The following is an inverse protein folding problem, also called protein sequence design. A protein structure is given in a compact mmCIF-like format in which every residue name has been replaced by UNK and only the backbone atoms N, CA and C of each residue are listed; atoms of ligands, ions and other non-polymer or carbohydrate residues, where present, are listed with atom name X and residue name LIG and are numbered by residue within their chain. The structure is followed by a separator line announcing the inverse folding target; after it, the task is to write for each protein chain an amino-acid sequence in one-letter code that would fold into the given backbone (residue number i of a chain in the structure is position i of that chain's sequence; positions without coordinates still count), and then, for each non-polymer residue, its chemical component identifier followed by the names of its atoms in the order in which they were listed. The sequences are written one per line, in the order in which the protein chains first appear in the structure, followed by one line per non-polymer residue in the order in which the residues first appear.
data_IF_979158206635
#
_entry.id   IF_979158206635
#
_cell.length_a   1.000
_cell.length_b   1.000
_cell.length_c   1.000
_cell.angle_alpha   90.00
_cell.angle_beta   90.00
_cell.angle_gamma   90.00
#
_symmetry.space_group_name_H-M   'P 1'
#
loop_
_entity.id
_entity.type
_entity.pdbx_description
1 polymer ?
#
# COMPACT_ATOMS: atom_id res chain seq x y z
N UNK A 1 -9.39 -24.30 4.33
CA UNK A 1 -8.04 -24.59 3.27
C UNK A 1 -7.08 -22.99 3.34
N UNK A 2 -6.11 -23.32 3.93
CA UNK A 2 -4.67 -22.39 4.65
C UNK A 2 -4.70 -22.14 3.40
N UNK A 3 -4.41 -20.55 3.41
CA UNK A 3 -4.12 -20.41 2.16
C UNK A 3 -2.69 -20.09 2.26
N UNK A 4 -1.90 -20.69 0.79
CA UNK A 4 -0.69 -20.69 1.06
C UNK A 4 -0.09 -18.91 0.60
N UNK A 5 1.25 -18.82 0.49
CA UNK A 5 2.40 -17.44 -0.36
C UNK A 5 1.69 -17.70 -1.86
N UNK A 6 1.37 -16.54 -2.39
CA UNK A 6 1.17 -17.00 -3.60
C UNK A 6 2.24 -16.46 -4.33
N UNK A 7 3.49 -17.72 -5.15
CA UNK A 7 4.69 -17.59 -5.35
C UNK A 7 4.60 -16.78 -6.89
N UNK A 8 3.39 -16.87 -7.51
CA UNK A 8 3.19 -16.46 -8.91
C UNK A 8 2.15 -15.22 -8.99
N UNK A 9 2.17 -14.37 -8.28
CA UNK A 9 1.23 -13.37 -8.02
C UNK A 9 1.70 -12.19 -9.23
N UNK A 10 0.82 -11.47 -9.52
CA UNK A 10 1.37 -10.59 -10.49
C UNK A 10 0.09 -9.13 -10.85
N UNK A 11 0.94 -8.08 -11.22
CA UNK A 11 0.32 -6.59 -10.90
C UNK A 11 -0.84 -6.48 -12.05
N UNK A 12 -0.78 -7.74 -12.90
CA UNK A 12 -1.84 -7.23 -14.34
C UNK A 12 -2.95 -6.94 -14.25
N UNK A 13 -3.73 -7.85 -12.87
CA UNK A 13 -4.97 -7.19 -12.39
C UNK A 13 -5.12 -5.46 -12.19
N UNK A 14 -3.95 -5.08 -11.30
CA UNK A 14 -3.69 -3.68 -10.62
C UNK A 14 -4.43 -2.71 -12.07
N UNK A 15 -3.94 -2.65 -12.74
CA UNK A 15 -3.80 -1.68 -13.93
C UNK A 15 -4.97 -1.90 -14.83
N UNK A 16 -5.15 -3.09 -14.79
CA UNK A 16 -6.36 -3.16 -15.89
C UNK A 16 -7.08 -2.44 -15.88
N UNK A 17 -7.40 -1.61 -17.31
CA UNK A 17 -8.54 -0.91 -17.44
C UNK A 17 -8.06 0.84 -17.87
N UNK A 18 -8.95 1.70 -17.84
CA UNK A 18 -8.70 3.44 -17.91
C UNK A 18 -8.43 3.92 -16.57
N UNK A 19 -7.24 4.52 -16.88
CA UNK A 19 -7.01 4.98 -15.47
C UNK A 19 -7.66 6.61 -15.59
N UNK A 20 -8.44 6.72 -14.11
CA UNK A 20 -9.12 7.89 -14.09
C UNK A 20 -8.18 8.87 -13.13
N UNK A 21 -8.48 10.24 -13.50
CA UNK A 21 -8.03 11.12 -12.41
C UNK A 21 -7.85 10.72 -10.58
N UNK A 22 -9.12 10.09 -10.35
CA UNK A 22 -9.01 9.95 -8.86
C UNK A 22 -7.76 8.55 -9.02
N UNK A 23 -7.30 7.30 -9.39
CA UNK A 23 -6.83 6.90 -9.69
C UNK A 23 -4.84 7.12 -10.13
N UNK A 24 -5.31 8.07 -10.87
CA UNK A 24 -4.17 8.80 -10.70
C UNK A 24 -3.14 9.20 -10.20
N UNK A 25 -4.09 10.09 -9.25
CA UNK A 25 -3.73 10.75 -8.18
C UNK A 25 -3.69 10.36 -6.63
N UNK A 26 -4.29 9.78 -6.66
CA UNK A 26 -3.94 8.33 -4.96
C UNK A 26 -2.65 7.80 -5.50
N UNK A 27 -2.50 7.27 -6.83
CA UNK A 27 -1.06 6.52 -6.79
C UNK A 27 -0.03 7.20 -6.77
N UNK A 28 0.04 8.01 -6.95
CA UNK A 28 1.04 9.29 -6.74
C UNK A 28 1.35 9.86 -5.80
N UNK A 29 0.23 10.36 -4.73
CA UNK A 29 0.12 10.75 -3.31
C UNK A 29 0.26 9.51 -2.63
N UNK A 30 0.26 8.00 -3.25
CA UNK A 30 0.67 6.86 -2.02
C UNK A 30 2.01 6.95 -2.19
N UNK A 31 2.65 6.61 -3.47
CA UNK A 31 3.93 6.87 -3.88
C UNK A 31 4.77 7.96 -2.87
N UNK A 32 4.40 9.20 -3.33
CA UNK A 32 4.84 10.35 -2.48
C UNK A 32 5.27 10.56 -0.65
N UNK A 33 3.85 10.15 -0.46
CA UNK A 33 3.66 10.30 0.91
C UNK A 33 4.11 8.68 1.68
N UNK A 34 4.57 7.78 1.31
CA UNK A 34 4.98 6.59 1.91
C UNK A 34 6.53 6.90 1.47
N UNK A 35 7.07 7.28 0.69
CA UNK A 35 8.72 7.27 0.93
C UNK A 35 9.23 9.14 1.19
N UNK A 36 8.78 9.93 1.33
CA UNK A 36 8.92 11.31 2.23
C UNK A 36 8.65 10.43 3.85
N UNK A 37 7.79 9.44 4.17
CA UNK A 37 7.75 9.32 5.47
C UNK A 37 8.79 8.44 5.64
N UNK A 38 9.64 7.58 4.80
CA UNK A 38 10.53 6.71 4.80
C UNK A 38 11.55 7.84 5.42
N UNK A 39 12.01 8.96 4.99
CA UNK A 39 12.76 9.59 4.94
C UNK A 39 14.09 9.11 5.11
N UNK A 40 14.66 8.58 4.14
CA UNK A 40 16.01 7.97 4.22
C UNK A 40 17.29 9.25 4.10
N UNK A 41 18.07 8.65 4.51
CA UNK A 41 19.70 9.60 4.53
C UNK A 41 20.37 8.88 3.98
N UNK A 42 21.65 9.58 3.16
CA UNK A 42 22.24 8.97 2.15
C UNK A 42 23.41 7.68 3.03
N UNK A 43 23.52 6.67 1.96
CA UNK A 43 23.93 5.10 3.14
C UNK A 43 23.09 4.40 3.91
N UNK A 44 21.86 5.08 4.31
CA UNK A 44 20.99 3.97 5.35
C UNK A 44 20.21 2.46 4.20
N UNK A 45 20.12 2.08 4.98
CA UNK A 45 19.44 0.54 4.47
C UNK A 45 18.35 0.98 4.51
N UNK A 46 17.43 0.45 3.83
CA UNK A 46 15.60 0.56 3.79
C UNK A 46 15.72 -0.96 2.87
N UNK A 47 14.67 -1.64 3.71
CA UNK A 47 14.06 -2.93 3.03
C UNK A 47 12.79 -2.71 2.44
N UNK A 48 12.48 -3.16 1.49
CA UNK A 48 11.22 -2.86 1.11
C UNK A 48 10.47 -4.11 0.65
N UNK A 49 9.29 -4.55 1.59
CA UNK A 49 8.92 -6.00 2.01
C UNK A 49 7.58 -6.14 0.97
N UNK A 50 7.59 -6.67 -0.17
CA UNK A 50 6.73 -6.88 -1.15
C UNK A 50 6.95 -5.55 -1.87
N UNK A 51 8.15 -5.80 -2.95
CA UNK A 51 8.52 -4.75 -3.25
C UNK A 51 8.27 -4.69 -4.77
N UNK A 52 6.97 -6.09 -5.29
CA UNK A 52 6.68 -6.21 -7.04
C UNK A 52 7.75 -5.59 -8.15
N UNK A 53 7.98 -4.70 -8.75
CA UNK A 53 8.80 -4.54 -9.54
C UNK A 53 9.85 -3.69 -9.12
N UNK A 54 9.98 -3.59 -7.48
CA UNK A 54 11.07 -2.40 -6.75
C UNK A 54 10.95 -0.81 -7.55
N UNK A 55 10.03 -0.60 -8.23
CA UNK A 55 10.03 0.85 -8.62
C UNK A 55 10.30 1.63 -7.40
N UNK A 56 9.75 1.79 -5.84
CA UNK A 56 10.04 2.03 -4.72
C UNK A 56 11.28 2.20 -4.30
N UNK A 57 11.67 1.14 -4.53
CA UNK A 57 13.15 0.38 -3.94
C UNK A 57 14.18 1.05 -4.93
N UNK A 58 13.56 1.43 -6.27
CA UNK A 58 14.78 1.96 -7.19
C UNK A 58 15.12 3.21 -6.73
N UNK A 59 13.55 4.20 -6.49
CA UNK A 59 13.41 5.77 -6.06
C UNK A 59 14.25 5.95 -4.88
N UNK A 60 14.19 5.27 -4.34
CA UNK A 60 15.15 5.16 -2.31
C UNK A 60 16.50 4.91 -2.62
N UNK A 61 16.80 4.16 -3.93
CA UNK A 61 18.10 4.08 -4.16
C UNK A 61 19.11 5.43 -4.99
N UNK A 62 17.90 5.79 -5.45
CA UNK A 62 18.21 7.30 -6.06
C UNK A 62 18.64 8.03 -5.34
N UNK A 63 17.81 8.11 -4.34
CA UNK A 63 18.16 9.04 -3.23
C UNK A 63 18.95 8.99 -2.21
N UNK A 64 20.13 8.15 -2.88
CA UNK A 64 21.14 7.66 -1.92
C UNK A 64 21.45 6.77 -1.11
N UNK A 65 20.42 5.94 -0.54
CA UNK A 65 20.12 4.84 -0.01
C UNK A 65 20.42 3.38 -0.42
N UNK A 66 20.79 2.40 0.16
CA UNK A 66 21.39 1.50 0.25
C UNK A 66 19.52 0.25 0.16
N UNK A 67 19.16 0.06 -1.32
CA UNK A 67 17.41 -0.43 -0.84
C UNK A 67 18.22 -2.20 -1.00
N UNK A 68 17.43 -2.58 -0.38
CA UNK A 68 16.81 -4.52 -0.68
C UNK A 68 15.19 -4.73 -0.86
N UNK A 69 14.93 -5.23 -2.09
CA UNK A 69 13.58 -5.59 -2.27
C UNK A 69 13.69 -6.74 -2.08
N UNK A 70 12.12 -7.06 -1.44
CA UNK A 70 11.99 -8.49 -1.11
C UNK A 70 10.70 -8.77 -1.59
N UNK A 71 10.63 -10.15 -2.56
CA UNK A 71 9.23 -10.66 -3.22
C UNK A 71 9.66 -11.90 -3.16
N UNK A 72 7.81 -12.36 -3.14
CA UNK A 72 8.12 -13.69 -3.19
C UNK A 72 7.91 -14.53 -4.69
N UNK A 73 7.22 -13.21 -5.42
CA UNK A 73 7.12 -13.80 -6.68
C UNK A 73 8.16 -13.91 -7.78
N UNK A 74 8.05 -15.29 -8.49
CA UNK A 74 9.29 -14.99 -9.75
C UNK A 74 9.11 -14.40 -10.38
N UNK A 75 7.56 -14.31 -10.88
CA UNK A 75 7.41 -13.33 -12.06
C UNK A 75 7.54 -11.34 -11.85
N UNK A 76 7.27 -11.69 -10.63
CA UNK A 76 7.73 -10.08 -10.19
C UNK A 76 9.08 -9.26 -10.29
N UNK A 77 9.75 -10.43 -9.41
CA UNK A 77 11.45 -10.00 -9.71
C UNK A 77 12.23 -10.63 -10.81
N UNK A 78 11.47 -11.24 -12.32
CA UNK A 78 11.81 -11.46 -13.33
C UNK A 78 11.87 -9.65 -14.11
N UNK A 79 10.51 -9.28 -14.27
CA UNK A 79 10.22 -8.19 -14.21
C UNK A 79 11.24 -7.04 -13.74
N UNK A 80 11.10 -6.63 -12.21
CA UNK A 80 12.59 -5.85 -11.75
C UNK A 80 13.58 -5.91 -12.56
N UNK A 81 13.89 -7.18 -12.34
CA UNK A 81 15.79 -7.10 -13.13
C UNK A 81 15.65 -6.87 -14.63
N UNK A 82 14.61 -6.57 -15.13
CA UNK A 82 14.78 -6.40 -16.17
C UNK A 82 15.18 -4.84 -16.67
N UNK A 83 14.56 -4.22 -15.74
CA UNK A 83 15.10 -2.50 -15.57
C UNK A 83 15.53 -2.10 -14.30
N UNK A 84 15.93 -3.17 -13.27
CA UNK A 84 17.03 -2.58 -12.19
C UNK A 84 18.79 -2.43 -13.36
N UNK A 85 19.29 -1.32 -12.80
CA UNK A 85 20.73 -1.16 -13.40
C UNK A 85 21.69 -2.12 -11.94
N UNK A 86 22.57 -2.51 -12.60
CA UNK A 86 23.43 -3.13 -11.84
C UNK A 86 23.92 -2.16 -10.34
N UNK A 87 23.59 -2.67 -9.38
CA UNK A 87 24.36 -1.94 -8.42
C UNK A 87 23.14 -0.94 -7.62
N UNK A 88 21.94 -0.76 -8.21
CA UNK A 88 21.03 0.48 -7.62
C UNK A 88 20.04 -0.30 -6.61
N UNK A 89 19.26 -1.54 -6.74
CA UNK A 89 19.08 -2.41 -5.60
C UNK A 89 19.32 -3.93 -5.33
N UNK A 90 19.24 -4.23 -4.64
CA UNK A 90 19.74 -5.58 -4.33
C UNK A 90 18.08 -6.37 -4.12
N UNK A 91 18.18 -7.45 -5.11
CA UNK A 91 17.18 -8.36 -4.92
C UNK A 91 16.90 -9.71 -4.15
N UNK A 92 15.97 -9.86 -3.45
CA UNK A 92 16.02 -11.27 -2.19
C UNK A 92 14.60 -11.65 -2.63
N UNK A 93 14.54 -12.79 -3.33
CA UNK A 93 13.59 -13.53 -3.33
C UNK A 93 13.02 -14.24 -1.36
N UNK A 94 11.89 -13.96 -1.06
CA UNK A 94 11.57 -14.59 -0.16
C UNK A 94 10.27 -13.87 0.46
N UNK A 95 10.12 -14.22 1.49
CA UNK A 95 8.45 -13.99 1.98
C UNK A 95 8.51 -13.32 3.50
N UNK A 96 7.29 -12.00 3.82
CA UNK A 96 7.39 -11.60 4.77
C UNK A 96 7.48 -12.51 6.30
N UNK A 97 6.87 -13.18 6.72
CA UNK A 97 6.63 -13.76 7.54
C UNK A 97 8.49 -14.66 8.04
N UNK A 98 9.40 -14.92 7.40
CA UNK A 98 10.94 -15.14 7.10
C UNK A 98 12.03 -14.35 6.57
N UNK A 99 11.95 -13.30 7.39
CA UNK A 99 13.05 -12.23 6.62
C UNK A 99 14.39 -12.88 7.12
N UNK A 100 15.41 -12.95 5.82
CA UNK A 100 16.52 -13.59 6.09
C UNK A 100 17.48 -12.63 5.95
N UNK A 101 17.09 -11.96 6.67
CA UNK A 101 18.01 -10.59 7.31
C UNK A 101 18.53 -10.76 8.60
N UNK A 102 20.17 -10.58 8.84
CA UNK A 102 20.29 -10.59 10.71
C UNK A 102 19.33 -9.34 11.12
N UNK A 103 19.56 -9.65 12.64
CA UNK A 103 18.89 -8.69 13.21
C UNK A 103 19.59 -7.33 13.43
N UNK A 104 18.71 -6.16 13.46
CA UNK A 104 19.25 -4.70 13.28
C UNK A 104 20.02 -4.17 12.04
N UNK A 105 19.66 -4.57 11.29
CA UNK A 105 20.60 -4.69 10.18
C UNK A 105 20.12 -3.57 9.24
N UNK A 106 18.45 -3.06 9.14
CA UNK A 106 17.94 -2.33 8.36
C UNK A 106 17.50 -1.15 9.48
N UNK A 107 17.78 0.52 8.75
CA UNK A 107 17.27 1.70 9.31
C UNK A 107 15.96 1.79 8.94
N UNK A 108 16.19 1.33 7.87
CA UNK A 108 14.30 1.55 7.37
C UNK A 108 13.78 0.64 6.95
N UNK A 109 12.22 0.64 7.40
CA UNK A 109 12.11 -0.87 6.65
C UNK A 109 10.37 -0.55 5.86
N UNK A 110 10.04 -1.16 4.77
CA UNK A 110 8.99 -0.01 4.22
C UNK A 110 7.82 -1.64 3.63
N UNK A 111 6.69 -0.97 3.76
CA UNK A 111 5.33 -2.13 2.59
C UNK A 111 4.61 -1.54 2.48
N UNK A 112 4.39 -1.33 1.45
CA UNK A 112 3.43 -1.05 0.61
C UNK A 112 2.52 -1.40 -0.13
N UNK A 113 1.18 -1.51 -0.08
CA UNK A 113 -0.17 -2.79 -0.73
C UNK A 113 0.60 -3.88 -0.63
N UNK A 114 1.14 -4.50 0.09
CA UNK A 114 1.16 -5.65 0.04
C UNK A 114 0.87 -7.16 1.44
N UNK A 115 1.23 -5.87 2.63
CA UNK A 115 0.54 -6.41 3.62
C UNK A 115 -0.66 -7.24 4.24
N UNK A 116 -1.76 -7.33 3.22
CA UNK A 116 -2.71 -7.79 3.04
C UNK A 116 -3.13 -8.71 2.24
N UNK A 117 -1.80 -9.43 1.38
CA UNK A 117 -1.61 -10.13 0.60
C UNK A 117 -0.69 -11.95 1.61
N UNK A 118 0.08 -11.11 2.85
CA UNK A 118 0.07 -12.13 3.44
C UNK A 118 -0.39 -12.90 4.23
N UNK A 119 0.41 -14.40 4.31
CA UNK A 119 -0.86 -15.23 5.60
C UNK A 119 -0.94 -15.08 6.87
N UNK A 120 0.46 -14.10 7.20
CA UNK A 120 0.16 -14.12 8.44
C UNK A 120 1.11 -12.19 8.47
N UNK A 121 0.69 -11.29 8.27
CA UNK A 121 0.72 -10.04 8.87
C UNK A 121 1.30 -10.02 10.51
N UNK A 122 0.78 -10.16 11.01
CA UNK A 122 1.33 -10.23 12.37
C UNK A 122 2.82 -10.78 13.05
N UNK A 123 3.10 -12.01 11.71
CA UNK A 123 4.33 -12.40 12.11
C UNK A 123 5.29 -11.91 10.90
N UNK A 124 5.03 -11.46 10.11
CA UNK A 124 5.65 -10.40 9.15
C UNK A 124 6.15 -9.24 10.31
N UNK A 125 4.65 -8.69 10.86
CA UNK A 125 5.26 -7.53 12.07
C UNK A 125 6.91 -8.10 13.09
N UNK A 126 6.71 -9.07 13.53
CA UNK A 126 7.50 -9.99 14.58
C UNK A 126 9.08 -9.83 13.70
N UNK A 127 8.88 -10.52 12.34
CA UNK A 127 9.97 -10.19 11.45
C UNK A 127 10.76 -8.64 11.09
N UNK A 128 9.96 -8.18 10.64
CA UNK A 128 10.17 -6.55 11.17
C UNK A 128 10.72 -5.87 11.91
N UNK A 129 10.58 -6.02 12.94
CA UNK A 129 10.81 -5.55 14.35
C UNK A 129 12.39 -6.22 14.84
N UNK A 130 12.67 -7.77 14.09
CA UNK A 130 13.85 -8.25 14.39
C UNK A 130 14.99 -7.73 13.33
N UNK A 131 14.51 -7.43 12.37
CA UNK A 131 16.03 -7.10 11.60
C UNK A 131 16.14 -5.36 11.55
N UNK A 132 14.76 -4.69 11.93
CA UNK A 132 15.12 -3.08 12.09
C UNK A 132 16.16 -2.54 13.73
N UNK A 133 17.00 -1.94 13.08
CA UNK A 133 18.01 -1.29 14.24
C UNK A 133 17.02 -0.32 15.24
N UNK A 134 17.52 0.23 16.48
CA UNK A 134 16.67 0.51 17.60
C UNK A 134 16.36 1.49 17.03
N UNK A 135 16.82 2.81 16.49
CA UNK A 135 16.68 4.00 15.78
C UNK A 135 15.92 4.03 14.84
N UNK A 136 15.68 2.64 14.22
CA UNK A 136 14.91 2.20 12.58
C UNK A 136 13.54 2.94 13.06
N UNK A 137 13.04 2.82 11.31
CA UNK A 137 11.79 3.09 11.17
C UNK A 137 10.97 2.19 10.07
N UNK A 138 9.51 1.85 10.91
CA UNK A 138 8.87 1.51 9.60
C UNK A 138 7.76 1.89 9.48
N UNK A 139 7.39 2.01 7.78
CA UNK A 139 6.48 3.05 7.25
C UNK A 139 5.63 1.75 6.89
N UNK A 140 4.31 1.81 6.82
CA UNK A 140 2.96 0.90 6.19
C UNK A 140 1.82 1.51 5.51
N UNK A 141 1.45 1.40 4.35
CA UNK A 141 0.70 1.97 3.48
C UNK A 141 -0.24 0.84 2.74
N UNK A 142 -1.47 1.07 3.64
CA UNK A 142 -2.53 0.18 2.88
C UNK A 142 -3.71 0.95 2.46
N UNK A 143 -4.44 0.37 1.53
CA UNK A 143 -5.72 0.49 1.02
C UNK A 143 -7.05 -0.01 2.41
N UNK A 144 -7.81 1.36 2.82
CA UNK A 144 -8.77 1.52 4.08
C UNK A 144 -10.25 0.54 3.17
N UNK A 145 -10.31 -0.62 3.36
CA UNK A 145 -11.42 -1.22 2.79
C UNK A 145 -12.92 -1.10 3.65
N UNK A 146 -12.59 0.12 4.92
CA UNK A 146 -13.88 0.66 5.42
C UNK A 146 -13.85 1.96 5.20
N UNK A 147 -13.29 2.70 3.99
CA UNK A 147 -13.26 4.13 3.43
C UNK A 147 -14.52 4.61 3.28
N UNK A 148 -14.85 5.88 3.19
CA UNK A 148 -15.86 6.78 2.88
C UNK A 148 -16.30 6.23 1.35
N UNK A 149 -15.44 6.04 0.24
CA UNK A 149 -16.16 5.49 -1.07
C UNK A 149 -16.52 3.67 -0.89
N UNK A 150 -16.14 2.79 0.03
CA UNK A 150 -16.47 1.83 0.41
C UNK A 150 -17.72 2.19 0.73
N UNK A 151 -17.72 2.50 1.68
CA UNK A 151 -18.97 3.01 2.66
C UNK A 151 -20.64 3.50 1.57
N UNK A 152 -19.80 4.22 0.76
CA UNK A 152 -21.02 5.63 -0.17
C UNK A 152 -20.62 4.17 -1.35
N UNK A 153 -20.01 3.06 -1.73
CA UNK A 153 -20.32 2.31 -2.70
C UNK A 153 -21.00 1.01 -2.04
N UNK A 154 -21.10 0.68 -1.38
CA UNK A 154 -21.89 -0.34 0.31
C UNK A 154 -23.57 0.12 -0.36
N UNK A 155 -23.63 1.09 -0.04
CA UNK A 155 -24.81 1.92 0.26
C UNK A 155 -25.72 2.27 -0.97
N UNK A 156 -24.60 2.43 -2.07
CA UNK A 156 -25.51 2.75 -3.30
C UNK A 156 -25.98 1.65 -4.25
N UNK A 157 -24.77 0.25 -3.61
CA UNK A 157 -25.03 -0.99 -4.41
C UNK A 157 -26.13 -1.51 -3.30
N UNK A 158 -27.04 -1.07 -2.18
CA UNK A 158 -28.05 -1.60 -1.83
C UNK A 158 -29.17 -0.89 -2.20
N UNK A 159 -29.06 0.38 -2.94
CA UNK A 159 -29.93 0.40 -3.39
C UNK A 159 -30.28 0.52 -5.19
N UNK A 160 -29.18 0.22 -5.79
CA UNK A 160 -29.12 -0.50 -6.87
C UNK A 160 -30.16 -1.58 -7.63
N UNK A 161 -29.64 -2.87 -6.59
CA UNK A 161 -29.92 -4.19 -6.48
C UNK A 161 -31.32 -4.10 -6.66
N UNK A 162 -32.17 -3.08 -5.96
CA UNK A 162 -33.58 -3.18 -5.79
C UNK A 162 -34.41 -2.81 -7.20
N UNK A 163 -33.67 -1.53 -7.68
CA UNK A 163 -34.03 -1.87 -9.26
C UNK A 163 -33.90 -2.73 -9.96
N UNK A 164 -35.11 -2.94 -11.04
CA UNK A 164 -34.97 -3.57 -11.71
C UNK A 164 -34.40 -3.89 -12.88
N UNK A 165 -33.51 -3.10 -12.68
CA UNK A 165 -32.42 -2.65 -14.11
C UNK A 165 -30.88 -3.29 -13.87
N UNK A 166 -30.77 -3.47 -11.67
CA UNK A 166 -29.32 -3.55 -11.28
C UNK A 166 -29.02 -4.78 -11.79
N UNK A 167 -27.53 -4.66 -12.95
CA UNK A 167 -27.23 -6.25 -12.85
C UNK A 167 -26.32 -6.49 -11.38
N UNK A 168 -26.12 -7.52 -11.40
CA UNK A 168 -25.36 -8.55 -10.31
C UNK A 168 -24.12 -8.55 -10.53
N UNK A 169 -23.17 -7.32 -10.65
CA UNK A 169 -21.52 -7.36 -10.75
C UNK A 169 -20.89 -8.59 -9.56
N UNK A 170 -20.14 -9.04 -10.44
CA UNK A 170 -19.33 -10.14 -9.54
C UNK A 170 -18.36 -9.69 -8.42
N UNK A 171 -17.91 -9.26 -8.89
CA UNK A 171 -16.62 -8.24 -7.75
C UNK A 171 -17.40 -6.78 -7.50
N UNK A 172 -17.03 -6.27 -6.38
CA UNK A 172 -17.24 -4.86 -6.43
C UNK A 172 -15.91 -4.40 -5.40
N UNK A 173 -15.55 -2.96 -5.91
CA UNK A 173 -14.64 -2.58 -5.21
C UNK A 173 -14.30 -2.90 -3.84
N UNK A 174 -15.37 -3.10 -2.92
CA UNK A 174 -15.35 -3.24 -1.39
C UNK A 174 -15.28 -4.41 -1.08
N UNK A 175 -15.20 -5.89 -1.84
CA UNK A 175 -15.56 -6.60 -1.51
C UNK A 175 -13.74 -6.86 -1.45
N UNK A 176 -13.33 -8.10 -1.16
CA UNK A 176 -11.62 -8.33 -0.71
C UNK A 176 -11.70 -8.84 -1.94
N UNK A 177 -10.45 -8.69 -2.55
CA UNK A 177 -10.12 -9.43 -3.73
C UNK A 177 -9.60 -10.96 -3.80
N UNK A 178 -9.55 -11.50 -4.57
CA UNK A 178 -9.51 -13.27 -4.71
C UNK A 178 -7.68 -13.35 -3.95
N UNK A 179 -7.25 -12.15 -4.39
CA UNK A 179 -5.60 -12.35 -4.16
C UNK A 179 -5.64 -11.95 -2.23
N UNK A 180 -6.36 -11.06 -1.73
CA UNK A 180 -5.83 -10.53 -0.63
C UNK A 180 -6.39 -11.94 0.49
N UNK A 181 -5.91 -11.71 1.44
CA UNK A 181 -5.64 -12.69 2.81
C UNK A 181 -6.67 -11.86 3.89
N UNK A 182 -6.28 -10.67 3.88
CA UNK A 182 -6.75 -9.78 5.16
C UNK A 182 -7.47 -8.46 4.37
N UNK A 183 -8.61 -7.90 5.44
CA UNK A 183 -9.32 -6.93 5.03
C UNK A 183 -8.90 -5.68 6.29
N UNK A 184 -7.78 -5.39 5.44
CA UNK A 184 -7.82 -3.73 7.13
C UNK A 184 -8.69 -2.54 6.26
N UNK A 185 -9.32 -2.36 7.80
CA UNK A 185 -9.64 -0.48 7.84
C UNK A 185 -8.37 -0.06 8.97
N UNK A 186 -9.16 1.06 9.43
CA UNK A 186 -8.49 1.48 10.21
C UNK A 186 -8.21 1.60 11.49
N UNK A 187 -8.85 1.12 12.34
CA UNK A 187 -8.67 0.16 13.56
C UNK A 187 -8.10 -0.99 13.42
N UNK A 188 -8.41 -1.79 12.50
CA UNK A 188 -7.96 -3.10 12.95
C UNK A 188 -6.20 -2.62 12.47
N UNK A 189 -5.83 -1.98 11.21
CA UNK A 189 -4.33 -1.45 11.13
C UNK A 189 -3.69 -0.86 12.08
N UNK A 190 -4.06 -0.09 12.94
CA UNK A 190 -3.60 0.62 13.91
C UNK A 190 -3.49 0.28 15.15
N UNK A 191 -4.29 -1.00 15.77
CA UNK A 191 -4.24 -1.54 16.86
C UNK A 191 -3.35 -2.89 16.45
N UNK A 192 -3.03 -3.39 15.31
CA UNK A 192 -2.05 -4.46 14.68
C UNK A 192 -0.71 -4.09 14.87
N UNK A 193 -0.25 -2.87 13.71
CA UNK A 193 1.01 -2.00 14.35
C UNK A 193 1.11 -1.40 15.30
N UNK A 194 -0.06 -1.61 16.24
CA UNK A 194 0.13 -0.59 17.33
C UNK A 194 0.64 -2.09 18.88
N UNK A 195 0.41 -3.13 18.66
CA UNK A 195 1.12 -4.37 19.21
C UNK A 195 2.73 -4.89 19.30
N UNK A 196 3.51 -4.30 17.98
CA UNK A 196 4.49 -4.49 17.68
C UNK A 196 5.42 -3.50 18.01
N UNK A 197 4.81 -1.70 17.49
CA UNK A 197 5.34 -0.90 17.39
C UNK A 197 5.00 0.72 17.93
N UNK A 198 5.35 1.46 18.23
CA UNK A 198 4.92 2.92 18.39
C UNK A 198 4.89 3.64 17.39
N UNK A 199 3.45 3.83 17.81
CA UNK A 199 3.15 4.83 16.06
C UNK A 199 3.06 6.16 15.97
N UNK A 200 4.31 7.03 15.75
CA UNK A 200 4.70 7.91 15.51
C UNK A 200 4.46 8.91 14.72
N UNK A 201 3.26 8.79 13.47
CA UNK A 201 2.37 8.99 12.72
C UNK A 201 1.61 8.69 11.92
N UNK A 202 0.41 9.04 11.45
CA UNK A 202 -0.73 8.54 10.68
C UNK A 202 -1.71 9.18 9.98
N UNK A 203 -1.38 9.04 8.93
CA UNK A 203 -2.26 10.23 7.80
C UNK A 203 -3.25 9.01 6.89
N UNK A 204 -4.15 10.24 6.56
CA UNK A 204 -5.14 9.15 5.29
C UNK A 204 -4.89 9.78 3.76
N UNK A 205 -4.86 8.90 3.02
CA UNK A 205 -4.50 9.97 1.66
C UNK A 205 -6.08 9.54 0.83
N UNK A 206 -6.68 10.50 -0.08
CA UNK A 206 -7.64 10.76 -1.04
C UNK A 206 -8.71 10.14 -0.80
N UNK A 207 -9.70 11.10 -0.67
CA UNK A 207 -11.20 10.57 -0.34
C UNK A 207 -12.16 10.19 -1.59
N UNK A 208 -12.75 9.38 -1.85
CA UNK A 208 -14.11 8.59 -2.92
C UNK A 208 -13.48 8.38 -4.14
N UNK A 209 -12.23 7.62 -3.66
CA UNK A 209 -11.29 6.82 -4.90
C UNK A 209 -12.25 5.88 -5.02
N UNK A 210 -12.48 5.07 -6.66
CA UNK A 210 -13.10 4.31 -7.15
C UNK A 210 -14.67 4.47 -6.22
N UNK A 211 -15.18 5.14 -5.88
CA UNK A 211 -16.61 5.97 -5.54
C UNK A 211 -17.37 5.52 -6.98
N UNK A 212 -18.50 5.03 -6.91
CA UNK A 212 -19.63 4.67 -8.23
C UNK A 212 -19.82 6.39 -9.12
N UNK A 213 -19.43 6.11 -10.39
CA UNK A 213 -19.11 7.22 -11.27
C UNK A 213 -18.23 8.57 -10.97
N UNK A 214 -17.74 8.42 -10.13
CA UNK A 214 -16.27 9.50 -9.56
C UNK A 214 -15.02 9.71 -10.06
N UNK A 215 -14.65 8.88 -10.90
CA UNK A 215 -13.63 9.09 -11.91
C UNK A 215 -13.74 9.53 -13.36
N UNK A 216 -15.05 8.59 -13.32
CA UNK A 216 -15.72 9.37 -14.86
C UNK A 216 -16.13 10.84 -14.77
N UNK A 217 -16.65 11.24 -14.02
CA UNK A 217 -17.43 13.09 -13.01
C UNK A 217 -15.84 13.87 -13.55
N UNK A 218 -14.88 13.33 -12.56
CA UNK A 218 -13.44 13.65 -12.78
C UNK A 218 -13.12 13.92 -13.67
N UNK A 219 -12.73 12.80 -14.97
CA UNK A 219 -12.54 13.19 -16.62
C UNK A 219 -13.61 13.95 -17.55
N UNK A 220 -15.08 14.22 -16.63
CA UNK A 220 -15.15 15.87 -17.25
C UNK A 220 -15.02 16.52 -16.99
N UNK A 221 -14.35 17.16 -16.04
CA UNK A 221 -13.91 18.17 -15.30
C UNK A 221 -12.67 18.61 -15.87
N UNK A 222 -12.49 20.01 -16.33
CA UNK A 222 -10.90 20.79 -16.85
C UNK A 222 -10.01 19.79 -15.60
N UNK A 223 -8.66 19.68 -16.26
CA UNK A 223 -7.70 18.95 -15.19
C UNK A 223 -7.10 19.91 -14.02
N UNK A 224 -7.51 21.38 -14.22
CA UNK A 224 -6.92 21.81 -12.89
C UNK A 224 -8.08 21.72 -12.14
N UNK A 225 -9.15 22.08 -12.06
CA UNK A 225 -11.01 21.15 -11.21
C UNK A 225 -10.22 20.26 -10.70
N UNK A 226 -10.74 19.41 -11.50
CA UNK A 226 -10.08 18.11 -10.59
C UNK A 226 -8.85 17.77 -9.61
N UNK A 227 -7.84 18.50 -10.26
CA UNK A 227 -6.73 18.35 -9.24
C UNK A 227 -7.03 19.55 -7.69
N UNK A 228 -7.72 20.46 -8.28
CA UNK A 228 -8.61 21.07 -7.01
C UNK A 228 -8.95 20.52 -6.09
N UNK A 229 -10.17 19.70 -6.56
CA UNK A 229 -11.29 18.62 -6.12
C UNK A 229 -10.50 17.27 -5.08
N UNK A 230 -9.64 16.76 -5.47
CA UNK A 230 -8.84 15.41 -5.50
C UNK A 230 -8.15 16.11 -4.10
N UNK A 231 -6.94 17.45 -4.66
CA UNK A 231 -6.26 18.33 -3.23
C UNK A 231 -7.27 18.38 -2.04
N UNK A 232 -8.39 19.18 -2.47
CA UNK A 232 -9.32 19.17 -0.97
C UNK A 232 -9.94 18.35 -0.27
N UNK A 233 -10.56 16.75 -1.32
CA UNK A 233 -10.07 15.80 -0.48
C UNK A 233 -9.19 15.08 0.27
N UNK A 234 -7.82 15.18 -0.49
CA UNK A 234 -6.79 14.34 0.00
C UNK A 234 -6.36 15.56 1.77
N UNK A 235 -6.46 16.29 1.77
CA UNK A 235 -6.67 17.06 2.89
C UNK A 235 -7.29 16.66 3.77
N UNK A 236 -8.94 16.53 3.91
CA UNK A 236 -9.58 15.90 4.27
C UNK A 236 -9.43 14.57 4.90
N UNK A 237 -8.96 13.74 4.28
CA UNK A 237 -8.43 12.75 4.04
C UNK A 237 -7.41 12.31 4.99
N UNK A 238 -6.42 13.63 5.07
CA UNK A 238 -5.08 13.22 5.77
C UNK A 238 -5.89 13.70 7.27
N UNK A 239 -6.60 14.27 7.59
CA UNK A 239 -6.76 14.97 9.21
C UNK A 239 -7.76 14.04 9.44
N UNK A 240 -8.75 13.11 8.69
CA UNK A 240 -9.66 11.97 9.13
C UNK A 240 -9.09 10.66 8.07
N UNK A 241 -8.07 10.06 8.90
CA UNK A 241 -7.22 8.63 8.83
C UNK A 241 -8.37 7.29 7.91
N UNK A 242 -9.81 7.37 9.05
CA UNK A 242 -10.80 6.20 9.27
C UNK A 242 -11.45 6.44 8.52
N UNK A 243 -11.55 7.68 7.82
CA UNK A 243 -12.47 7.94 6.19
C UNK A 243 -11.60 8.14 4.67
N UNK A 244 -10.11 7.87 4.84
CA UNK A 244 -9.83 8.10 3.82
C UNK A 244 -9.34 6.74 3.01
N UNK A 245 -8.95 6.42 1.66
CA UNK A 245 -8.93 4.97 1.23
C UNK A 245 -7.84 5.03 0.95
N UNK A 246 -6.67 5.47 1.39
CA UNK A 246 -5.53 4.50 1.81
C UNK A 246 -5.23 4.88 3.39
N UNK A 247 -4.10 4.34 3.75
CA UNK A 247 -3.97 4.63 5.31
C UNK A 247 -2.02 4.44 5.41
N UNK A 248 -1.47 5.39 5.87
CA UNK A 248 0.24 5.33 6.09
C UNK A 248 0.22 5.22 7.37
N UNK A 249 1.57 4.53 7.59
CA UNK A 249 1.88 4.38 9.35
C UNK A 249 3.17 4.82 9.30
N UNK A 250 3.48 5.46 9.69
CA UNK A 250 5.26 5.12 10.71
C UNK A 250 4.76 5.22 11.76
N UNK A 251 5.97 4.11 12.05
CA UNK A 251 6.42 3.87 13.43
C UNK A 251 7.81 3.56 14.04
N UNK A 252 7.89 3.75 14.94
CA UNK A 252 9.55 3.07 15.39
C UNK A 252 9.30 1.73 16.34
N UNK A 253 10.71 1.46 16.59
CA UNK A 253 10.25 0.33 17.31
C UNK A 253 10.11 0.27 18.92
N UNK A 254 9.26 -0.88 19.67
CA UNK A 254 8.97 -0.16 20.88
C UNK A 254 10.51 -0.13 22.08
N UNK A 255 10.61 0.32 23.19
CA UNK A 255 11.90 0.48 23.58
C UNK A 255 11.65 -0.81 24.95
#
# INVERSE_FOLDING_TARGET
MERGVDLEWDDAGVFSGKIYPDTAFVFTRIEEETLGMVSLAPGEMVLDIGCGRAFDAMRLAREGGKAIGLEPSRKMISEAKGHIRDGDVSLVRGIGEALPFKRHSMDKVMCKGSLDHFVDPEKTMEEMQKVLKPEGAVVIALANFESLSCRLGRLWYLIWKRLPFGEKGEKLHWDIPADHTYKFDYPLLKSMVGRHFEVKKIIGISLLWEAPFWGQALAFLPRRISAIILAFGDRIGRRFPSMSDVIVIKCAPRG
#
